data_IF_160923234029
#
_entry.id   IF_160923234029
#
_cell.length_a   1.000
_cell.length_b   1.000
_cell.length_c   1.000
_cell.angle_alpha   90.00
_cell.angle_beta   90.00
_cell.angle_gamma   90.00
#
_symmetry.space_group_name_H-M   'P 1'
#
loop_
_entity.id
_entity.type
_entity.pdbx_description
1 polymer ?
#
# COMPACT_ATOMS: atom_id res chain seq x y z
N UNK A 1 10.65 -1.42 10.23
CA UNK A 1 10.45 -1.28 9.11
C UNK A 1 8.93 -1.44 8.31
N UNK A 2 8.25 -0.18 7.80
CA UNK A 2 6.83 -0.43 7.47
C UNK A 2 7.13 -0.08 5.66
N UNK A 3 6.20 -1.41 5.45
CA UNK A 3 6.30 -1.69 3.23
C UNK A 3 5.35 -0.95 2.90
N UNK A 4 4.28 -0.22 2.73
CA UNK A 4 3.41 0.16 1.95
C UNK A 4 3.49 -0.29 0.58
N UNK A 5 2.62 -1.23 0.06
CA UNK A 5 2.12 -1.93 -0.95
C UNK A 5 1.38 -1.21 -2.39
N UNK A 6 1.40 -0.24 -3.32
CA UNK A 6 1.02 0.29 -3.73
C UNK A 6 0.85 -0.17 -5.37
N UNK A 7 0.07 0.40 -6.36
CA UNK A 7 -0.12 -0.20 -7.40
C UNK A 7 0.54 1.02 -8.15
N UNK A 8 0.86 1.92 -8.20
CA UNK A 8 1.39 2.77 -8.74
C UNK A 8 0.31 3.79 -9.79
N UNK A 9 -0.98 4.11 -9.63
CA UNK A 9 -2.15 4.84 -9.97
C UNK A 9 -1.74 5.89 -8.98
N UNK A 10 -2.46 7.16 -10.17
CA UNK A 10 -2.35 8.28 -9.54
C UNK A 10 -2.43 8.74 -8.30
N UNK A 11 -3.56 8.63 -7.45
CA UNK A 11 -3.80 9.04 -6.09
C UNK A 11 -2.61 8.21 -4.99
N UNK A 12 -2.29 6.96 -5.50
CA UNK A 12 -0.97 5.94 -4.35
C UNK A 12 0.17 6.79 -4.58
N UNK A 13 0.26 7.09 -6.40
CA UNK A 13 1.53 7.92 -6.32
C UNK A 13 1.86 9.28 -5.43
N UNK A 14 0.26 9.86 -5.52
CA UNK A 14 0.55 11.67 -5.04
C UNK A 14 0.67 11.33 -3.23
N UNK A 15 -0.30 9.84 -2.66
CA UNK A 15 0.13 9.75 -1.14
C UNK A 15 1.59 9.66 -1.05
N UNK A 16 2.45 9.20 -2.09
CA UNK A 16 4.00 8.93 -1.53
C UNK A 16 4.69 9.94 -1.63
N UNK A 17 4.19 10.80 -2.88
CA UNK A 17 4.77 12.08 -2.96
C UNK A 17 4.56 12.88 -2.26
N UNK A 18 3.33 13.27 -1.85
CA UNK A 18 3.68 13.86 -0.62
C UNK A 18 4.04 13.96 1.00
N UNK A 19 4.14 12.31 1.37
CA UNK A 19 4.32 11.34 2.37
C UNK A 19 6.03 11.66 2.42
N UNK A 20 6.32 12.12 1.49
CA UNK A 20 7.93 11.56 0.98
C UNK A 20 9.18 12.85 2.10
N UNK A 21 8.18 14.09 1.61
CA UNK A 21 8.55 14.89 2.89
C UNK A 21 8.46 15.01 4.31
N UNK A 22 7.77 13.92 4.64
CA UNK A 22 6.91 14.31 6.25
C UNK A 22 7.80 13.09 6.57
N UNK A 23 8.05 11.85 6.45
CA UNK A 23 7.60 10.67 6.71
C UNK A 23 9.62 10.07 7.08
N UNK A 24 10.26 9.85 8.07
CA UNK A 24 11.32 9.58 8.66
C UNK A 24 11.56 8.21 7.41
N UNK A 25 12.71 8.73 6.71
CA UNK A 25 13.14 7.22 5.51
C UNK A 25 13.89 5.84 6.73
N UNK A 26 13.66 6.13 7.83
CA UNK A 26 14.09 4.95 9.23
C UNK A 26 13.03 4.12 9.26
N UNK A 27 11.71 4.73 8.81
CA UNK A 27 10.70 4.08 9.24
C UNK A 27 9.90 3.33 8.22
N UNK A 28 9.91 4.00 6.85
CA UNK A 28 9.25 3.02 5.70
C UNK A 28 9.85 3.45 4.25
N UNK A 29 9.42 2.36 3.27
CA UNK A 29 10.13 2.15 2.16
C UNK A 29 9.22 1.82 1.54
N UNK A 30 8.48 2.46 0.91
CA UNK A 30 7.02 1.71 -0.27
C UNK A 30 7.63 0.58 -1.38
N UNK A 31 6.54 -0.23 -1.47
CA UNK A 31 6.72 -0.90 -2.84
C UNK A 31 6.28 -0.84 -3.82
N UNK A 32 6.78 -0.10 -5.54
CA UNK A 32 5.78 0.24 -5.98
C UNK A 32 5.15 -0.81 -7.07
N UNK A 33 4.22 -1.08 -7.46
CA UNK A 33 4.23 -1.89 -8.85
C UNK A 33 3.47 -1.03 -9.80
N UNK A 34 4.13 -0.94 -11.18
CA UNK A 34 3.38 -0.09 -11.97
C UNK A 34 2.57 -0.65 -12.86
N UNK A 35 1.36 -0.26 -13.33
CA UNK A 35 0.81 -0.51 -13.87
C UNK A 35 0.07 0.08 -14.83
N UNK A 36 0.67 1.52 -15.49
CA UNK A 36 -0.10 2.46 -16.23
C UNK A 36 1.49 2.80 -17.33
N UNK A 37 1.19 2.36 -18.61
CA UNK A 37 2.43 2.71 -19.67
C UNK A 37 2.85 4.36 -19.34
N UNK A 38 2.58 5.52 -18.66
CA UNK A 38 2.53 6.48 -18.54
C UNK A 38 3.22 6.67 -16.92
N UNK A 39 4.74 6.51 -17.33
CA UNK A 39 5.93 6.44 -16.29
C UNK A 39 6.28 7.82 -15.87
N UNK A 40 6.10 8.94 -16.68
CA UNK A 40 6.42 10.62 -15.80
C UNK A 40 5.78 10.62 -14.15
N UNK A 41 4.86 10.11 -13.62
CA UNK A 41 4.46 10.17 -12.54
C UNK A 41 5.26 9.22 -11.47
N UNK A 42 5.28 8.26 -12.08
CA UNK A 42 6.08 7.04 -11.11
C UNK A 42 7.49 7.67 -11.24
N UNK A 43 8.32 8.26 -12.16
CA UNK A 43 9.74 8.79 -12.14
C UNK A 43 9.87 10.06 -11.28
N UNK A 44 8.55 11.10 -11.17
CA UNK A 44 8.92 11.96 -10.21
C UNK A 44 8.66 11.64 -8.54
N UNK A 45 7.21 10.48 -8.48
CA UNK A 45 7.94 9.88 -6.97
C UNK A 45 9.28 9.24 -6.83
N UNK A 46 9.78 9.01 -7.40
CA UNK A 46 10.84 8.14 -7.19
C UNK A 46 11.77 9.47 -7.01
N UNK A 47 11.94 10.16 -7.63
CA UNK A 47 12.74 11.42 -7.70
C UNK A 47 12.36 12.14 -6.03
N UNK A 48 11.08 12.30 -5.67
CA UNK A 48 10.67 12.85 -4.81
C UNK A 48 11.40 11.79 -2.82
N UNK A 49 10.97 11.22 -3.65
CA UNK A 49 11.11 10.00 -2.22
C UNK A 49 12.97 9.89 -1.99
N UNK A 50 13.51 9.92 -3.16
CA UNK A 50 14.65 9.87 -3.39
C UNK A 50 15.57 11.01 -2.89
N UNK A 51 14.90 12.19 -2.80
CA UNK A 51 15.64 13.69 -2.19
C UNK A 51 14.78 14.05 -0.93
N UNK A 52 14.37 12.74 -0.24
CA UNK A 52 14.09 12.36 1.21
C UNK A 52 14.49 11.08 1.67
N UNK A 53 15.72 10.68 1.06
CA UNK A 53 16.63 9.69 1.67
C UNK A 53 15.64 8.16 1.68
N UNK A 54 14.11 8.46 1.51
CA UNK A 54 13.72 6.82 1.13
C UNK A 54 14.00 6.36 -0.39
N UNK A 55 14.52 5.19 -0.56
CA UNK A 55 14.80 4.44 -1.76
C UNK A 55 13.78 3.46 -1.90
N UNK A 56 12.55 3.88 -2.74
CA UNK A 56 11.61 2.41 -2.97
C UNK A 56 12.16 1.18 -3.81
N UNK A 57 11.19 0.31 -3.50
CA UNK A 57 11.36 -0.97 -4.21
C UNK A 57 10.33 -0.88 -5.59
N UNK A 58 10.59 -0.64 -6.47
CA UNK A 58 9.66 -0.99 -7.69
C UNK A 58 9.85 -2.49 -8.59
N UNK A 59 8.99 -2.55 -8.55
CA UNK A 59 8.69 -4.09 -9.67
C UNK A 59 8.66 -3.65 -10.80
N UNK A 60 9.87 -4.70 -11.09
CA UNK A 60 10.28 -4.18 -12.71
C UNK A 60 9.93 -5.02 -13.45
N UNK A 61 8.83 -6.31 -13.38
CA UNK A 61 8.00 -6.94 -13.81
C UNK A 61 6.33 -7.42 -13.47
N UNK A 62 6.08 -6.21 -13.98
CA UNK A 62 4.57 -5.70 -13.46
C UNK A 62 4.09 -6.51 -14.52
N UNK A 63 2.54 -7.48 -13.71
CA UNK A 63 1.87 -8.30 -14.14
C UNK A 63 0.26 -7.82 -14.17
N UNK A 64 -0.38 -6.77 -13.95
CA UNK A 64 -1.15 -6.33 -13.96
C UNK A 64 -1.49 -4.75 -14.70
N UNK A 65 -2.95 -4.33 -14.86
CA UNK A 65 -3.09 -3.30 -15.70
C UNK A 65 -2.83 -3.35 -17.36
N UNK A 66 -1.74 -2.18 -17.39
CA UNK A 66 -1.55 -1.96 -18.89
C UNK A 66 -0.64 -3.20 -19.48
N UNK A 67 0.16 -4.26 -17.72
CA UNK A 67 0.91 -5.20 -18.47
C UNK A 67 0.72 -6.35 -18.26
N UNK A 68 -1.08 -6.38 -17.88
CA UNK A 68 -1.79 -7.59 -18.20
C UNK A 68 -1.75 -8.08 -19.81
N UNK A 69 -1.38 -7.16 -20.54
CA UNK A 69 -1.19 -7.63 -22.07
C UNK A 69 -0.40 -7.21 -22.77
N UNK A 70 0.89 -6.34 -22.24
CA UNK A 70 1.88 -6.27 -22.66
C UNK A 70 3.57 -6.55 -22.28
N UNK A 71 4.23 -6.56 -22.36
CA UNK A 71 5.54 -7.11 -21.79
C UNK A 71 6.23 -5.62 -20.85
N UNK A 72 6.82 -6.05 -19.87
CA UNK A 72 7.37 -4.96 -19.09
C UNK A 72 8.75 -5.10 -19.05
N UNK A 73 9.34 -5.88 -20.38
CA UNK A 73 10.85 -6.12 -20.45
C UNK A 73 11.54 -5.03 -20.91
N UNK A 74 10.87 -4.16 -20.83
CA UNK A 74 12.05 -2.50 -20.96
C UNK A 74 11.58 -1.78 -20.36
N UNK A 75 10.85 -2.07 -18.95
CA UNK A 75 10.39 -0.87 -17.77
C UNK A 75 11.54 -0.02 -16.97
N UNK A 76 12.54 -1.61 -16.85
CA UNK A 76 13.88 -0.94 -15.65
C UNK A 76 14.71 -0.38 -16.64
N UNK A 77 15.57 -0.67 -17.96
CA UNK A 77 15.77 0.37 -18.76
C UNK A 77 15.08 1.59 -18.82
N UNK A 78 14.18 1.53 -18.99
CA UNK A 78 13.30 3.35 -19.13
C UNK A 78 13.72 4.07 -17.84
N UNK A 79 13.26 2.89 -16.40
CA UNK A 79 13.31 3.55 -15.41
C UNK A 79 14.89 4.41 -15.02
N UNK A 80 15.89 3.60 -15.81
CA UNK A 80 17.01 3.41 -15.41
C UNK A 80 18.02 4.78 -16.78
N UNK A 81 17.39 5.19 -17.65
CA UNK A 81 17.42 6.33 -18.64
C UNK A 81 17.38 7.43 -18.62
N UNK A 82 16.71 7.63 -17.55
CA UNK A 82 15.93 8.88 -17.13
C UNK A 82 16.17 9.46 -15.71
N UNK A 83 17.09 10.39 -15.70
CA UNK A 83 18.17 11.19 -14.77
C UNK A 83 17.47 11.46 -13.54
N UNK A 84 16.21 11.61 -13.21
CA UNK A 84 15.39 11.42 -12.13
C UNK A 84 15.07 10.38 -10.95
N UNK A 85 15.06 8.94 -12.11
CA UNK A 85 15.14 7.94 -11.40
C UNK A 85 16.01 7.11 -11.81
N UNK A 86 17.15 7.18 -12.42
CA UNK A 86 18.68 6.76 -12.30
C UNK A 86 18.77 6.14 -11.45
N UNK A 87 19.11 5.15 -10.69
CA UNK A 87 20.03 4.98 -9.56
C UNK A 87 18.82 4.52 -8.14
N UNK A 88 18.10 5.72 -8.31
CA UNK A 88 16.86 5.95 -6.82
C UNK A 88 16.45 5.09 -6.21
N UNK A 89 16.18 3.78 -6.75
CA UNK A 89 15.04 2.97 -6.68
C UNK A 89 15.85 1.52 -6.40
N UNK A 90 15.19 0.66 -5.99
CA UNK A 90 15.76 -1.03 -5.71
C UNK A 90 15.28 -1.53 -6.44
N UNK A 91 15.12 -2.49 -7.25
CA UNK A 91 14.62 -2.88 -8.21
C UNK A 91 13.95 -4.14 -7.50
N UNK A 92 12.46 -4.61 -7.92
CA UNK A 92 11.59 -5.32 -7.39
C UNK A 92 11.78 -6.62 -8.31
N UNK A 93 11.36 -7.89 -7.81
CA UNK A 93 11.15 -9.04 -8.63
C UNK A 93 10.26 -9.63 -8.38
N UNK A 94 8.95 -9.56 -8.93
CA UNK A 94 7.67 -10.31 -8.59
C UNK A 94 7.87 -11.97 -8.74
N UNK A 95 7.84 -12.90 -7.91
CA UNK A 95 7.82 -13.99 -8.48
C UNK A 95 6.34 -14.71 -7.98
N UNK A 96 6.17 -15.50 -9.11
CA UNK A 96 4.67 -16.16 -8.60
C UNK A 96 4.36 -17.29 -8.15
N UNK A 97 5.45 -18.25 -8.60
CA UNK A 97 5.96 -19.64 -8.46
C UNK A 97 7.05 -20.30 -8.77
N UNK A 98 7.36 -21.19 -8.42
CA UNK A 98 8.31 -22.18 -8.36
C UNK A 98 8.69 -22.23 -10.37
N UNK A 99 7.68 -22.14 -10.96
CA UNK A 99 7.81 -22.28 -12.39
C UNK A 99 8.17 -21.24 -13.10
N UNK A 100 8.25 -20.16 -12.37
CA UNK A 100 8.12 -18.49 -12.98
C UNK A 100 9.97 -18.19 -13.70
N UNK A 101 9.93 -19.10 -14.88
CA UNK A 101 11.12 -19.01 -15.54
C UNK A 101 11.58 -17.40 -15.86
N UNK A 102 10.63 -16.51 -16.32
CA UNK A 102 11.32 -15.21 -16.67
C UNK A 102 11.58 -14.48 -15.07
N UNK A 103 10.77 -14.33 -14.29
CA UNK A 103 11.27 -14.02 -12.95
C UNK A 103 12.88 -14.84 -12.43
N UNK A 104 12.66 -16.02 -12.05
CA UNK A 104 14.08 -16.43 -11.96
C UNK A 104 15.32 -16.12 -12.85
N UNK A 105 15.03 -15.84 -13.94
CA UNK A 105 16.11 -15.35 -15.37
C UNK A 105 16.39 -13.55 -14.82
N UNK A 106 15.21 -13.27 -14.29
CA UNK A 106 15.58 -11.66 -13.97
C UNK A 106 16.24 -11.38 -12.93
N UNK A 107 16.54 -12.69 -11.25
CA UNK A 107 17.00 -12.37 -10.22
C UNK A 107 18.62 -13.09 -10.74
N UNK A 108 18.45 -13.82 -11.86
CA UNK A 108 20.03 -14.04 -11.93
C UNK A 108 20.79 -12.77 -12.23
N UNK A 109 19.72 -12.12 -13.34
CA UNK A 109 20.68 -11.22 -13.86
C UNK A 109 20.47 -9.84 -12.79
N UNK A 110 19.93 -9.90 -11.65
CA UNK A 110 19.93 -8.94 -10.93
C UNK A 110 19.73 -9.50 -9.60
N UNK A 111 21.19 -9.72 -9.13
CA UNK A 111 21.38 -10.55 -7.55
C UNK A 111 21.27 -9.71 -6.64
N UNK A 112 21.66 -8.13 -5.97
CA UNK A 112 20.92 -8.05 -5.39
C UNK A 112 19.44 -7.01 -5.63
N UNK A 113 18.47 -7.27 -6.55
CA UNK A 113 17.09 -6.95 -6.53
C UNK A 113 16.37 -7.24 -5.03
N UNK A 114 15.06 -6.22 -4.86
CA UNK A 114 14.40 -7.10 -3.88
C UNK A 114 13.32 -8.17 -4.43
N UNK A 115 13.08 -8.80 -3.70
CA UNK A 115 12.03 -10.43 -4.51
C UNK A 115 10.67 -10.23 -3.36
N UNK A 116 9.46 -10.01 -4.46
CA UNK A 116 8.16 -10.16 -3.52
C UNK A 116 7.89 -11.26 -4.40
N UNK A 117 7.58 -12.06 -3.20
CA UNK A 117 6.88 -13.65 -3.69
C UNK A 117 5.32 -13.98 -3.35
N UNK A 118 4.55 -14.34 -4.66
CA UNK A 118 3.36 -14.34 -4.25
C UNK A 118 2.80 -15.63 -3.90
N UNK A 119 3.65 -17.01 -3.76
CA UNK A 119 3.99 -18.07 -3.17
C UNK A 119 4.87 -18.34 -3.08
N UNK A 120 4.80 -20.27 -2.24
CA UNK A 120 5.82 -20.54 -2.16
C UNK A 120 7.07 -21.39 -3.46
N UNK A 121 8.40 -21.20 -3.38
CA UNK A 121 8.75 -21.63 -4.49
C UNK A 121 10.00 -22.04 -4.19
N UNK A 122 9.55 -23.12 -3.19
CA UNK A 122 10.30 -24.27 -2.60
C UNK A 122 11.56 -24.05 -1.70
N UNK A 123 12.38 -25.17 -1.37
CA UNK A 123 13.38 -24.99 -0.37
C UNK A 123 14.62 -25.30 -1.49
N UNK A 124 14.43 -25.69 -2.66
CA UNK A 124 15.86 -25.14 -3.72
C UNK A 124 15.82 -23.76 -4.06
N UNK A 125 15.06 -22.70 -3.64
CA UNK A 125 15.35 -21.22 -4.14
C UNK A 125 15.72 -20.42 -2.78
N UNK A 126 16.56 -21.26 -2.03
CA UNK A 126 16.69 -20.92 -0.83
C UNK A 126 18.55 -20.02 -0.95
N UNK A 127 19.12 -20.19 -1.68
CA UNK A 127 19.91 -19.52 -1.95
C UNK A 127 19.93 -18.20 -3.07
N UNK A 128 18.94 -18.38 -3.89
CA UNK A 128 18.47 -17.03 -4.95
C UNK A 128 18.00 -16.15 -3.62
N UNK A 129 17.22 -16.70 -2.79
CA UNK A 129 16.47 -15.73 -2.04
C UNK A 129 16.92 -15.38 -1.00
N UNK A 130 17.91 -15.91 -0.60
CA UNK A 130 18.91 -15.30 0.43
C UNK A 130 20.07 -13.98 -0.32
N UNK A 131 20.29 -14.43 -1.35
CA UNK A 131 21.37 -13.39 -2.43
C UNK A 131 20.34 -12.09 -2.25
N UNK A 132 19.24 -11.86 -2.56
CA UNK A 132 18.17 -10.34 -2.40
C UNK A 132 18.20 -9.86 -1.14
N UNK A 133 18.10 -8.29 -1.55
CA UNK A 133 18.70 -7.41 -0.98
C UNK A 133 17.64 -7.03 0.36
N UNK A 134 16.48 -7.68 0.37
CA UNK A 134 15.00 -8.51 1.05
C UNK A 134 14.19 -9.16 0.29
N UNK A 135 13.34 -10.04 1.22
CA UNK A 135 12.41 -10.82 0.45
C UNK A 135 11.23 -10.47 1.06
N UNK A 136 10.11 -10.09 0.39
CA UNK A 136 8.80 -10.06 0.59
C UNK A 136 7.57 -11.21 0.89
N UNK A 137 7.23 -11.17 1.40
CA UNK A 137 6.69 -12.19 1.61
C UNK A 137 5.08 -12.74 2.28
N UNK A 138 4.29 -13.21 1.72
CA UNK A 138 2.53 -13.57 2.52
C UNK A 138 3.21 -14.87 3.77
N UNK A 139 2.96 -14.69 5.02
CA UNK A 139 3.83 -16.04 5.79
C UNK A 139 2.58 -16.94 5.63
N UNK A 140 1.30 -16.69 5.01
CA UNK A 140 0.04 -17.70 5.06
C UNK A 140 0.26 -18.34 3.75
N UNK A 141 1.29 -18.09 2.53
CA UNK A 141 1.69 -18.89 1.39
C UNK A 141 2.70 -19.24 1.64
N UNK A 142 3.66 -18.75 2.49
CA UNK A 142 5.17 -19.60 2.63
C UNK A 142 5.47 -20.37 3.47
N UNK A 143 5.84 -21.32 3.28
CA UNK A 143 6.21 -22.72 4.51
C UNK A 143 6.95 -21.93 5.72
N UNK A 144 6.76 -22.42 6.75
CA UNK A 144 7.52 -21.67 7.75
C UNK A 144 8.89 -22.30 8.00
N UNK A 145 9.27 -23.32 7.73
CA UNK A 145 10.52 -23.76 7.62
C UNK A 145 11.40 -23.47 6.22
N UNK A 146 10.86 -22.50 5.41
CA UNK A 146 11.74 -21.83 4.96
C UNK A 146 11.83 -20.31 4.83
N UNK A 147 10.69 -20.02 5.41
CA UNK A 147 10.91 -18.73 6.11
C UNK A 147 11.52 -18.55 7.39
N UNK A 148 12.45 -19.55 7.72
CA UNK A 148 13.08 -19.58 8.91
C UNK A 148 14.79 -19.50 8.58
N UNK A 149 14.63 -20.20 7.50
CA UNK A 149 15.99 -20.26 6.59
C UNK A 149 16.43 -18.66 5.82
N UNK A 150 15.62 -18.23 5.61
CA UNK A 150 15.79 -16.97 4.93
C UNK A 150 16.60 -15.35 5.79
N UNK A 151 16.98 -14.72 5.08
CA UNK A 151 17.84 -13.26 5.60
C UNK A 151 16.85 -12.19 5.17
N UNK A 152 16.91 -11.37 6.07
CA UNK A 152 15.91 -10.00 5.95
C UNK A 152 14.78 -9.95 5.24
N UNK A 153 13.41 -10.49 5.68
CA UNK A 153 12.54 -10.92 5.42
C UNK A 153 11.51 -9.85 5.62
N UNK A 154 10.73 -9.46 4.70
CA UNK A 154 9.87 -8.66 4.99
C UNK A 154 8.37 -9.47 4.77
N UNK A 155 7.65 -9.26 5.88
CA UNK A 155 6.28 -10.09 6.00
C UNK A 155 5.09 -9.29 5.37
N UNK A 156 4.03 -9.81 4.22
CA UNK A 156 2.93 -8.65 4.29
C UNK A 156 1.41 -9.16 4.62
N UNK A 157 0.49 -8.41 4.59
CA UNK A 157 -0.77 -9.30 4.23
C UNK A 157 -1.48 -8.50 3.65
N UNK A 158 -3.08 -8.96 2.98
CA UNK A 158 -4.06 -8.09 2.52
C UNK A 158 -4.75 -8.48 3.31
N UNK A 159 -5.11 -7.18 4.59
CA UNK A 159 -5.39 -6.90 5.48
C UNK A 159 -6.79 -5.69 5.41
N UNK A 160 -6.99 -5.17 4.05
CA UNK A 160 -8.23 -4.79 4.37
C UNK A 160 -9.36 -5.61 4.07
N UNK A 161 -10.41 -5.75 4.91
CA UNK A 161 -11.55 -6.82 4.56
C UNK A 161 -12.58 -5.87 3.56
N UNK A 162 -12.15 -5.73 2.21
CA UNK A 162 -13.07 -5.24 1.05
C UNK A 162 -13.97 -6.06 0.73
N UNK A 163 -15.20 -5.15 0.76
CA UNK A 163 -16.69 -5.79 0.40
C UNK A 163 -17.09 -5.68 -0.72
N UNK A 164 -18.12 -5.89 -1.30
CA UNK A 164 -18.68 -5.85 -2.51
C UNK A 164 -18.87 -4.82 -3.02
N UNK A 165 -19.92 -4.07 -2.02
CA UNK A 165 -20.30 -2.73 -2.03
C UNK A 165 -20.09 -2.24 -0.78
N UNK A 166 -19.96 -0.56 -0.89
CA UNK A 166 -19.67 -0.10 0.10
C UNK A 166 -20.78 -0.08 1.48
N UNK A 167 -22.75 -0.50 1.08
CA UNK A 167 -22.98 -0.63 2.11
C UNK A 167 -22.55 -2.02 2.88
N UNK A 168 -21.93 -2.78 2.48
CA UNK A 168 -21.60 -4.15 3.69
C UNK A 168 -20.85 -3.91 4.36
N UNK A 169 -20.40 -2.46 4.85
CA UNK A 169 -19.33 -2.50 5.78
C UNK A 169 -20.21 -2.34 6.56
N UNK A 170 -19.53 -2.65 8.11
CA UNK A 170 -20.24 -2.23 9.45
C UNK A 170 -19.13 -1.43 9.72
N UNK A 171 -19.83 -0.78 10.83
CA UNK A 171 -18.78 0.98 11.41
C UNK A 171 -17.43 0.80 11.77
N UNK A 172 -17.07 -0.41 12.03
CA UNK A 172 -15.91 -0.84 12.06
C UNK A 172 -15.42 -2.51 11.65
N UNK A 173 -13.84 -2.42 11.22
CA UNK A 173 -13.40 -4.01 11.03
C UNK A 173 -12.03 -3.97 11.98
N UNK A 174 -11.95 -5.76 12.34
CA UNK A 174 -10.51 -5.99 12.43
C UNK A 174 -9.23 -5.42 11.41
N UNK A 175 -8.08 -4.94 11.09
CA UNK A 175 -7.34 -5.00 10.33
C UNK A 175 -6.15 -5.90 10.52
N UNK A 176 -5.25 -5.51 11.23
CA UNK A 176 -4.26 -6.25 10.95
C UNK A 176 -3.47 -6.23 12.57
N UNK A 177 -2.27 -7.37 13.15
CA UNK A 177 -1.76 -7.02 14.62
C UNK A 177 -0.06 -7.40 13.77
N UNK A 178 -0.14 -7.56 12.63
CA UNK A 178 1.40 -7.57 11.91
C UNK A 178 2.07 -6.65 12.17
N UNK A 179 2.08 -5.17 12.41
CA UNK A 179 2.80 -4.02 12.70
C UNK A 179 3.76 -4.38 13.99
N UNK A 180 2.77 -5.20 15.17
CA UNK A 180 3.20 -5.27 16.77
C UNK A 180 4.01 -6.65 15.96
N UNK A 181 3.29 -7.83 15.53
CA UNK A 181 3.56 -9.32 15.63
C UNK A 181 5.38 -9.71 14.63
N UNK A 182 5.40 -8.60 14.06
CA UNK A 182 6.33 -8.87 12.73
C UNK A 182 7.75 -9.24 14.13
N UNK A 183 8.24 -8.60 14.66
CA UNK A 183 9.16 -8.61 15.52
C UNK A 183 9.61 -9.77 16.60
N UNK A 184 8.45 -10.52 16.46
CA UNK A 184 8.72 -12.04 16.88
C UNK A 184 10.14 -12.97 16.31
N UNK A 185 10.55 -12.95 15.13
CA UNK A 185 11.37 -13.49 14.38
C UNK A 185 12.09 -12.81 13.96
N UNK A 186 13.86 -12.85 14.49
CA UNK A 186 14.79 -12.35 14.68
C UNK A 186 15.46 -11.66 12.84
N UNK A 187 14.57 -12.66 11.95
CA UNK A 187 14.80 -12.48 10.60
C UNK A 187 13.93 -11.79 9.81
N UNK A 188 12.90 -11.54 10.55
CA UNK A 188 12.11 -10.60 9.73
C UNK A 188 12.49 -9.09 10.22
N UNK A 189 12.66 -8.48 8.89
CA UNK A 189 13.22 -6.48 9.62
C UNK A 189 12.06 -5.75 8.93
N UNK A 190 10.65 -5.85 8.88
CA UNK A 190 9.72 -5.65 8.23
C UNK A 190 8.54 -6.18 7.89
N UNK A 191 7.60 -5.06 7.75
CA UNK A 191 5.85 -5.86 7.79
C UNK A 191 5.32 -4.76 6.46
N UNK A 192 4.71 -5.25 5.59
CA UNK A 192 3.57 -4.78 4.99
C UNK A 192 2.05 -4.86 4.46
N UNK A 193 1.74 -3.93 4.52
CA UNK A 193 -0.01 -4.05 3.48
C UNK A 193 -0.27 -3.41 2.36
N UNK A 194 -1.37 -3.84 1.48
CA UNK A 194 -1.69 -2.50 0.44
C UNK A 194 -2.76 -1.68 1.02
N UNK A 195 -2.73 -0.85 2.32
CA UNK A 195 -3.16 0.50 2.47
C UNK A 195 -4.59 -0.18 2.82
N UNK A 196 -5.45 0.79 2.78
CA UNK A 196 -7.31 0.64 2.40
C UNK A 196 -7.75 0.80 1.40
N UNK A 197 -6.24 0.09 0.60
CA UNK A 197 -7.10 -0.54 -0.91
C UNK A 197 -7.27 -1.64 -1.42
N UNK A 198 -6.42 -2.70 -0.29
CA UNK A 198 -6.35 -4.29 -0.94
C UNK A 198 -5.11 -4.40 -2.05
N UNK A 199 -5.24 -5.61 -1.97
CA UNK A 199 -4.42 -6.26 -2.67
C UNK A 199 -4.81 -6.10 -4.62
N UNK A 200 -5.93 -6.43 -4.23
CA UNK A 200 -7.15 -6.50 -5.39
C UNK A 200 -6.58 -5.54 -6.38
N UNK A 201 -6.57 -5.64 -7.87
CA UNK A 201 -6.50 -4.73 -9.12
C UNK A 201 -7.64 -4.81 -9.86
N UNK A 202 -7.89 -3.02 -9.22
CA UNK A 202 -8.82 -2.51 -10.33
C UNK A 202 -8.91 -1.46 -11.04
N UNK A 203 -8.97 -1.50 -12.65
CA UNK A 203 -8.75 -0.68 -13.58
C UNK A 203 -9.35 0.71 -13.25
N UNK A 204 -10.45 0.49 -12.97
CA UNK A 204 -11.49 1.61 -12.42
C UNK A 204 -12.41 1.36 -11.26
N UNK A 205 -13.20 2.41 -10.35
CA UNK A 205 -13.79 2.22 -9.45
C UNK A 205 -15.48 1.92 -10.43
N UNK A 206 -16.29 1.49 -9.20
CA UNK A 206 -17.36 0.71 -9.66
C UNK A 206 -18.05 1.96 -9.51
N UNK A 207 -19.71 2.41 -9.66
CA UNK A 207 -20.42 3.29 -9.29
C UNK A 207 -21.06 3.54 -7.69
N UNK A 208 -20.85 4.66 -7.58
CA UNK A 208 -20.70 5.29 -5.96
C UNK A 208 -22.18 4.97 -5.20
N UNK A 209 -22.82 3.87 -5.04
CA UNK A 209 -24.10 3.82 -4.79
C UNK A 209 -24.41 4.34 -3.55
N UNK A 210 -23.30 4.03 -2.64
CA UNK A 210 -22.94 4.49 -1.10
C UNK A 210 -21.12 5.22 -1.07
N UNK A 211 -21.05 6.03 -0.64
CA UNK A 211 -20.09 6.50 -0.04
C UNK A 211 -19.30 6.30 1.02
N UNK A 212 -18.03 5.63 1.10
CA UNK A 212 -17.92 5.13 2.22
C UNK A 212 -16.05 5.71 2.21
N UNK A 213 -16.03 6.64 3.78
CA UNK A 213 -14.70 6.82 4.16
C UNK A 213 -13.92 5.67 5.23
N UNK A 214 -12.79 5.68 4.88
CA UNK A 214 -12.22 4.61 5.39
C UNK A 214 -11.09 4.94 6.33
N UNK A 215 -11.10 5.09 7.49
CA UNK A 215 -9.47 5.42 8.31
C UNK A 215 -9.74 4.68 9.21
N UNK A 216 -8.29 4.17 9.12
CA UNK A 216 -7.47 2.98 10.28
C UNK A 216 -7.05 3.87 11.07
N UNK A 217 -6.78 2.94 12.59
CA UNK A 217 -6.62 3.66 13.60
C UNK A 217 -5.71 2.42 14.40
N UNK A 218 -4.99 2.62 15.67
CA UNK A 218 -4.38 1.58 16.44
C UNK A 218 -5.21 1.74 17.82
N UNK A 219 -5.94 0.41 17.74
CA UNK A 219 -6.75 0.33 18.89
C UNK A 219 -5.27 0.06 20.52
N UNK A 220 -5.31 0.99 20.98
CA UNK A 220 -4.30 0.95 22.44
C UNK A 220 -5.28 -0.19 23.41
N UNK A 221 -6.36 -0.65 23.41
CA UNK A 221 -7.00 -1.01 24.57
C UNK A 221 -7.41 -2.62 23.90
N UNK A 222 -7.36 -3.37 22.97
CA UNK A 222 -6.70 -4.11 22.23
C UNK A 222 -5.50 -4.30 21.62
N UNK A 223 -4.51 -5.07 22.29
CA UNK A 223 -2.85 -4.93 22.21
C UNK A 223 -2.60 -4.46 20.80
N UNK A 224 -2.57 -2.94 20.67
CA UNK A 224 -2.08 -2.38 20.02
C UNK A 224 -2.73 -3.16 18.88
N UNK A 225 -3.82 -3.12 18.18
CA UNK A 225 -4.05 -4.00 17.35
C UNK A 225 -4.58 -2.92 16.18
N UNK A 226 -4.44 -3.18 15.10
CA UNK A 226 -5.38 -2.17 14.17
C UNK A 226 -6.64 -2.30 13.46
N UNK A 227 -7.26 -1.35 13.47
CA UNK A 227 -8.58 -1.55 13.26
C UNK A 227 -8.91 -0.35 11.84
N UNK A 228 -10.15 -0.63 11.23
CA UNK A 228 -10.83 0.61 10.54
C UNK A 228 -12.16 0.69 10.46
N UNK A 229 -12.20 2.01 11.02
CA UNK A 229 -14.04 2.69 10.71
C UNK A 229 -14.28 3.26 9.02
N UNK A 230 -15.49 2.90 8.86
CA UNK A 230 -16.09 2.97 7.65
C UNK A 230 -17.02 3.82 7.80
N UNK A 231 -16.80 4.72 7.70
CA UNK A 231 -18.28 5.70 7.39
C UNK A 231 -18.68 5.60 6.28
N UNK A 232 -19.93 5.19 6.33
CA UNK A 232 -21.06 4.85 5.45
C UNK A 232 -22.12 6.14 4.91
N UNK A 233 -22.08 6.57 3.65
CA UNK A 233 -23.81 7.42 4.08
C UNK A 233 -24.99 6.56 3.90
N UNK A 234 -25.70 7.03 4.10
CA UNK A 234 -27.28 6.27 4.72
C UNK A 234 -27.63 5.70 3.06
N UNK A 235 -27.52 7.20 2.71
CA UNK A 235 -28.21 6.95 1.47
C UNK A 235 -27.66 5.73 0.58
N UNK A 236 -29.16 5.05 0.46
CA UNK A 236 -28.46 3.60 -0.89
C UNK A 236 -29.74 3.82 -1.92
N UNK A 237 -29.69 4.68 -2.83
CA UNK A 237 -30.63 5.08 -3.34
C UNK A 237 -30.61 4.27 -4.64
N UNK A 238 -29.52 3.37 -4.90
CA UNK A 238 -29.24 2.70 -6.45
C UNK A 238 -28.69 3.83 -7.14
N UNK A 239 -28.54 4.64 -7.10
CA UNK A 239 -28.24 5.79 -7.66
C UNK A 239 -26.54 6.02 -8.01
N UNK A 240 -26.15 5.99 -8.93
CA UNK A 240 -24.55 6.34 -8.92
C UNK A 240 -24.20 7.89 -8.62
N UNK A 241 -25.02 8.87 -8.44
CA UNK A 241 -25.37 10.14 -8.79
C UNK A 241 -24.84 10.45 -7.47
N UNK A 242 -25.12 12.27 -7.22
CA UNK A 242 -24.58 13.07 -5.93
C UNK A 242 -23.83 12.36 -5.21
N UNK A 243 -22.46 11.82 -5.74
CA UNK A 243 -21.44 11.56 -5.06
C UNK A 243 -20.98 12.29 -3.89
N UNK A 244 -21.27 13.62 -4.19
CA UNK A 244 -20.33 14.59 -3.42
C UNK A 244 -21.77 14.67 -1.88
N UNK A 245 -22.75 14.49 -2.05
CA UNK A 245 -24.27 14.75 -1.25
C UNK A 245 -23.36 13.18 -0.32
N UNK A 246 -23.40 12.49 -0.91
CA UNK A 246 -23.06 10.91 -0.25
C UNK A 246 -21.80 11.05 0.61
N UNK A 247 -20.43 11.96 -0.11
CA UNK A 247 -19.43 12.15 0.68
C UNK A 247 -19.89 13.01 1.96
N UNK A 248 -20.78 14.30 1.49
CA UNK A 248 -20.79 15.08 3.08
C UNK A 248 -21.18 14.71 3.98
N UNK A 249 -22.12 13.35 3.36
CA UNK A 249 -23.12 12.34 4.85
C UNK A 249 -21.77 11.78 5.48
N UNK A 250 -21.03 11.10 4.74
CA UNK A 250 -20.41 10.23 5.65
C UNK A 250 -19.21 11.26 5.92
N UNK A 251 -18.51 12.49 5.75
CA UNK A 251 -17.70 13.14 6.15
C UNK A 251 -18.16 13.75 7.53
N UNK A 252 -19.87 14.27 7.67
CA UNK A 252 -20.45 14.51 9.05
C UNK A 252 -20.04 13.23 10.31
N UNK A 253 -20.24 12.16 9.78
CA UNK A 253 -20.74 11.20 10.32
C UNK A 253 -19.21 11.14 10.98
N UNK A 254 -17.96 10.81 10.47
CA UNK A 254 -16.66 10.82 10.84
C UNK A 254 -16.43 11.95 11.59
N UNK A 255 -16.75 13.56 11.53
CA UNK A 255 -16.50 14.17 12.43
C UNK A 255 -17.29 14.34 13.68
N UNK A 256 -18.63 13.94 13.73
CA UNK A 256 -19.31 13.94 14.85
C UNK A 256 -18.73 12.30 15.38
N UNK A 257 -18.20 11.68 14.74
CA UNK A 257 -17.60 10.84 15.58
C UNK A 257 -15.85 11.13 16.69
N UNK A 258 -15.15 11.83 15.79
CA UNK A 258 -14.14 12.16 16.30
C UNK A 258 -14.24 13.61 17.12
N UNK A 259 -15.65 13.87 17.28
CA UNK A 259 -15.47 15.02 18.10
C UNK A 259 -16.41 14.36 19.27
N UNK A 260 -16.64 13.12 19.54
CA UNK A 260 -17.00 11.86 21.14
C UNK A 260 -15.92 11.07 21.37
N UNK A 261 -14.81 11.27 20.16
CA UNK A 261 -13.41 10.61 20.65
C UNK A 261 -12.29 11.35 19.80
N UNK A 262 -11.76 12.30 20.60
CA UNK A 262 -11.01 13.02 20.18
C UNK A 262 -9.70 12.94 20.11
N UNK A 263 -9.46 11.41 21.05
CA UNK A 263 -8.02 10.76 20.91
C UNK A 263 -7.75 9.57 19.90
N UNK A 264 -8.98 9.45 18.90
CA UNK A 264 -8.69 8.17 18.71
C UNK A 264 -7.90 7.65 17.04
N UNK A 265 -7.78 9.00 16.46
CA UNK A 265 -6.38 8.93 15.71
C UNK A 265 -5.45 9.72 15.36
N UNK A 266 -4.59 9.63 14.93
CA UNK A 266 -3.39 10.28 15.12
C UNK A 266 -3.74 11.88 14.64
N UNK A 267 -2.48 12.94 14.46
CA UNK A 267 -2.74 13.82 13.76
C UNK A 267 -2.21 13.91 12.41
N UNK A 268 -2.57 13.53 11.09
CA UNK A 268 -1.90 13.28 10.18
C UNK A 268 -2.11 13.85 8.94
N UNK A 269 -0.91 14.27 7.90
CA UNK A 269 -1.37 15.10 7.00
C UNK A 269 -2.97 14.31 6.71
N UNK A 270 -3.47 13.24 6.16
CA UNK A 270 -4.18 12.42 5.53
C UNK A 270 -5.82 13.24 6.46
N UNK A 271 -5.75 13.19 7.97
CA UNK A 271 -6.75 13.58 8.43
C UNK A 271 -6.62 15.63 8.92
N UNK A 272 -5.26 16.02 8.16
CA UNK A 272 -5.49 17.41 8.21
C UNK A 272 -6.46 17.91 6.89
N UNK A 273 -6.22 16.85 5.94
CA UNK A 273 -6.59 17.08 4.67
C UNK A 273 -8.83 16.74 4.60
N UNK A 274 -8.95 15.99 5.46
CA UNK A 274 -10.03 16.00 5.22
C UNK A 274 -11.02 17.11 6.47
N UNK A 275 -9.88 17.29 7.41
CA UNK A 275 -10.72 18.24 8.22
C UNK A 275 -10.54 19.57 7.37
N UNK A 276 -9.81 19.99 6.15
CA UNK A 276 -10.22 21.14 5.60
C UNK A 276 -11.02 20.82 4.71
N UNK A 277 -11.74 19.93 4.35
CA UNK A 277 -13.07 19.25 3.66
C UNK A 277 -13.68 19.22 4.02
N UNK A 278 -13.91 19.25 5.71
CA UNK A 278 -15.21 19.01 6.32
C UNK A 278 -15.59 20.85 6.27
N UNK A 279 -14.55 21.51 7.18
CA UNK A 279 -14.78 23.20 7.47
C UNK A 279 -15.45 23.86 6.05
N UNK A 280 -15.04 23.41 4.80
CA UNK A 280 -15.93 23.80 3.43
C UNK A 280 -16.96 23.33 2.88
N UNK A 281 -17.14 22.10 3.43
CA UNK A 281 -18.09 21.15 3.13
C UNK A 281 -17.64 20.54 1.25
N UNK A 282 -16.75 20.62 0.99
CA UNK A 282 -15.90 20.36 -0.23
C UNK A 282 -16.13 19.05 -0.63
N UNK A 283 -16.17 18.45 -1.72
CA UNK A 283 -16.06 17.37 -2.44
C UNK A 283 -15.35 17.24 -3.30
N UNK A 284 -13.57 16.60 -3.20
CA UNK A 284 -12.68 16.41 -4.04
C UNK A 284 -12.75 15.82 -4.92
N UNK A 285 -13.90 14.77 -4.84
CA UNK A 285 -13.81 13.50 -5.62
C UNK A 285 -13.21 12.20 -5.31
N UNK A 286 -13.49 11.08 -5.13
CA UNK A 286 -13.58 9.55 -4.42
C UNK A 286 -12.37 9.44 -4.67
N UNK A 287 -11.56 9.81 -5.68
CA UNK A 287 -9.78 9.24 -5.44
C UNK A 287 -9.01 10.39 -4.15
N UNK A 288 -9.63 11.46 -4.37
CA UNK A 288 -9.11 11.91 -3.08
C UNK A 288 -9.02 11.56 -2.20
N UNK A 289 -10.67 11.15 -1.98
CA UNK A 289 -10.95 10.59 -0.87
C UNK A 289 -10.37 9.10 -0.14
N UNK A 290 -9.91 8.62 -0.91
CA UNK A 290 -8.68 7.90 -0.95
C UNK A 290 -7.37 8.27 -0.29
N UNK A 291 -6.94 8.38 -1.55
CA UNK A 291 -5.29 9.07 -0.80
C UNK A 291 -5.01 10.07 0.46
N UNK A 292 -6.37 11.03 1.05
CA UNK A 292 -6.24 10.81 2.09
C UNK A 292 -6.58 9.67 3.40
N UNK A 293 -7.14 8.60 3.26
CA UNK A 293 -7.19 7.72 3.89
C UNK A 293 -6.01 6.76 3.71
N UNK A 294 -5.27 7.01 2.38
CA UNK A 294 -4.02 5.90 2.19
C UNK A 294 -2.93 6.91 2.96
N UNK A 295 -2.88 8.17 3.36
CA UNK A 295 -2.04 9.28 3.66
C UNK A 295 -2.30 8.93 4.94
N UNK A 296 -3.14 9.06 5.57
CA UNK A 296 -3.38 8.60 7.32
C UNK A 296 -3.39 7.29 7.89
N UNK A 297 -3.05 6.06 6.85
CA UNK A 297 -3.09 4.67 7.34
C UNK A 297 -1.75 5.03 7.38
N UNK A 298 -1.00 5.46 6.21
CA UNK A 298 0.73 5.00 6.04
C UNK A 298 1.17 5.93 7.61
N UNK A 299 1.21 6.80 7.54
CA UNK A 299 1.61 7.70 8.25
C UNK A 299 1.52 7.64 9.92
N UNK A 300 0.16 6.85 10.17
CA UNK A 300 -0.11 6.16 11.51
C UNK A 300 0.44 5.32 11.99
N UNK A 301 0.91 4.17 11.15
CA UNK A 301 1.58 3.33 11.12
C UNK A 301 3.16 3.66 11.45
N UNK A 302 3.79 5.01 10.76
CA UNK A 302 5.14 5.24 10.83
C UNK A 302 5.07 5.82 12.19
N UNK A 303 4.50 6.47 12.92
CA UNK A 303 3.83 7.20 13.96
C UNK A 303 4.13 6.44 15.24
N UNK A 304 3.51 4.68 14.94
CA UNK A 304 3.78 4.11 16.13
C UNK A 304 4.62 3.14 16.31
N UNK A 305 5.45 3.03 15.10
CA UNK A 305 7.04 2.11 14.88
C UNK A 305 8.15 2.89 15.33
#
# INVERSE_FOLDING_TARGET
MYYPILKAKRHELNTLYDLASILPATKYRPVIEPVNAKYKPLIATIDQLHNNSVSPLVIINPSQGHFAKNSSAGLFGLLQADPKSANKFVPCIKVKDAADSTALSLLASYPNAAIYLESDIGAGSLSVLNSASCVLLNQQKVDESIVDKLHNVVVYSDSFAKKKRNADYTSKSFYSGLHVSYKKKSNVSGFGDFTIMGEEYLDSGGPAFVVAIHVSYIDATAPNSMHVHHYCSTVDDKLPTNSGGKYKEALVKMFAFIAANPTVYDNTLGLSEFRASYAIMHFPGLGLVKEMSMKHHIESLCNYI
#
